data_IF_407696956656
#
_entry.id   IF_407696956656
#
_cell.length_a   1.000
_cell.length_b   1.000
_cell.length_c   1.000
_cell.angle_alpha   90.00
_cell.angle_beta   90.00
_cell.angle_gamma   90.00
#
_symmetry.space_group_name_H-M   'P 1'
#
loop_
_entity.id
_entity.type
_entity.pdbx_description
1 polymer ?
#
# COMPACT_ATOMS: atom_id res chain seq x y z
N UNK A 1 15.74 -7.67 16.43
CA UNK A 1 16.46 -6.35 15.69
C UNK A 1 16.81 -6.77 14.28
N UNK A 2 17.36 -7.82 14.19
CA UNK A 2 18.35 -8.27 12.54
C UNK A 2 17.45 -8.54 11.18
N UNK A 3 15.99 -8.55 11.49
CA UNK A 3 15.33 -8.64 10.24
C UNK A 3 14.87 -7.60 9.44
N UNK A 4 14.70 -6.52 9.64
CA UNK A 4 14.16 -5.33 9.37
C UNK A 4 15.47 -4.72 9.32
N UNK A 5 16.34 -4.87 9.38
CA UNK A 5 17.77 -3.98 9.94
C UNK A 5 18.34 -4.47 7.75
N UNK A 6 18.34 -5.97 7.65
CA UNK A 6 18.74 -6.94 6.36
C UNK A 6 17.68 -6.36 5.22
N UNK A 7 15.98 -6.39 5.65
CA UNK A 7 15.01 -6.06 4.66
C UNK A 7 15.45 -4.39 3.77
N UNK A 8 15.82 -3.34 5.13
CA UNK A 8 15.73 -2.22 4.79
C UNK A 8 17.37 -2.13 3.51
N UNK A 9 18.42 -2.68 3.99
CA UNK A 9 19.33 -2.81 3.49
C UNK A 9 19.06 -3.13 1.86
N UNK A 10 18.14 -3.94 1.56
CA UNK A 10 18.53 -4.99 0.84
C UNK A 10 17.11 -4.17 -0.36
N UNK A 11 15.89 -3.54 0.16
CA UNK A 11 14.85 -2.60 -0.37
C UNK A 11 16.29 -0.98 -1.01
N UNK A 12 17.08 -0.96 0.15
CA UNK A 12 18.00 0.09 -0.09
C UNK A 12 19.17 0.03 -1.58
N UNK A 13 19.04 -1.07 -1.46
CA UNK A 13 20.07 -1.50 -2.32
C UNK A 13 19.93 -2.20 -4.14
N UNK A 14 18.22 -2.34 -3.88
CA UNK A 14 17.44 -2.44 -5.10
C UNK A 14 17.13 -0.91 -5.68
N UNK A 15 17.03 -0.01 -4.79
CA UNK A 15 16.83 1.30 -4.91
C UNK A 15 17.81 2.07 -5.77
N UNK A 16 18.90 1.77 -5.52
CA UNK A 16 20.30 1.94 -6.14
C UNK A 16 20.41 1.61 -7.60
N UNK A 17 19.85 0.10 -8.01
CA UNK A 17 20.33 -0.35 -9.04
C UNK A 17 19.13 0.04 -10.16
N UNK A 18 18.34 0.74 -9.54
CA UNK A 18 16.99 1.15 -10.69
C UNK A 18 16.87 2.47 -10.73
N UNK A 19 16.65 3.19 -12.12
CA UNK A 19 16.08 4.25 -12.02
C UNK A 19 15.10 4.75 -11.13
N UNK A 20 15.08 5.85 -10.52
CA UNK A 20 13.80 6.17 -8.99
C UNK A 20 12.96 6.08 -9.40
N UNK A 21 12.01 5.96 -10.59
CA UNK A 21 11.05 6.08 -10.99
C UNK A 21 10.42 4.60 -11.83
N UNK A 22 11.37 3.44 -11.50
CA UNK A 22 10.96 2.58 -11.97
C UNK A 22 9.54 1.59 -11.60
N UNK A 23 8.84 1.16 -12.33
CA UNK A 23 7.64 0.45 -11.55
C UNK A 23 7.74 -0.56 -10.99
N UNK A 24 8.62 -1.24 -10.42
CA UNK A 24 9.16 -2.27 -9.89
C UNK A 24 9.57 -1.75 -8.46
N UNK A 25 9.47 -0.62 -8.20
CA UNK A 25 10.31 -0.38 -6.85
C UNK A 25 9.11 0.03 -6.18
N UNK A 26 8.10 -0.32 -6.10
CA UNK A 26 6.79 0.10 -5.33
C UNK A 26 6.30 -0.53 -4.12
N UNK A 27 6.64 -1.86 -4.05
CA UNK A 27 7.17 -2.85 -3.35
C UNK A 27 8.09 -2.95 -2.56
N UNK A 28 8.91 -2.23 -2.89
CA UNK A 28 10.14 -2.25 -1.79
C UNK A 28 9.71 -1.23 -0.97
N UNK A 29 9.28 0.33 -1.68
CA UNK A 29 8.98 0.85 -1.15
C UNK A 29 7.71 1.27 0.17
N UNK A 30 6.65 0.38 -0.27
CA UNK A 30 6.00 0.02 0.88
C UNK A 30 6.48 -0.45 1.97
N UNK A 31 7.62 -1.95 2.01
CA UNK A 31 8.04 -2.32 2.76
C UNK A 31 9.12 -1.54 3.78
N UNK A 32 9.28 -0.51 2.85
CA UNK A 32 10.15 0.42 3.62
C UNK A 32 9.57 1.40 4.67
N UNK A 33 8.09 1.56 3.96
CA UNK A 33 7.00 2.19 5.05
C UNK A 33 6.65 1.17 5.92
N UNK A 34 6.64 -0.15 5.94
CA UNK A 34 6.33 -1.02 7.12
C UNK A 34 7.54 -0.80 8.10
N UNK A 35 8.85 -1.22 7.57
CA UNK A 35 9.54 -0.96 8.55
C UNK A 35 9.59 0.24 9.70
N UNK A 36 9.68 1.47 8.75
CA UNK A 36 9.84 2.39 9.68
C UNK A 36 8.76 2.66 10.73
N UNK A 37 7.56 2.36 10.34
CA UNK A 37 6.55 2.19 11.14
C UNK A 37 6.77 1.11 12.42
N UNK A 38 7.11 0.15 12.33
CA UNK A 38 7.78 -0.80 13.39
C UNK A 38 8.79 -0.20 13.90
N UNK A 39 9.62 0.57 13.39
CA UNK A 39 10.36 1.25 14.62
C UNK A 39 10.07 2.30 15.06
N UNK A 40 9.11 3.18 14.87
CA UNK A 40 8.26 4.09 15.48
C UNK A 40 8.60 5.48 14.42
N UNK A 41 9.31 5.50 13.59
CA UNK A 41 9.51 6.52 12.64
C UNK A 41 8.37 6.22 11.70
N UNK A 42 7.04 7.43 12.40
CA UNK A 42 6.13 7.51 11.75
C UNK A 42 6.10 7.99 10.22
N UNK A 43 6.50 9.71 10.82
CA UNK A 43 6.69 10.36 9.51
C UNK A 43 7.13 9.73 7.86
N UNK A 44 8.74 9.13 8.52
CA UNK A 44 9.41 8.26 7.62
C UNK A 44 8.66 6.70 6.85
N UNK A 45 7.59 6.44 7.71
CA UNK A 45 6.59 5.21 6.98
C UNK A 45 5.81 5.85 6.22
N UNK A 46 4.90 7.13 6.76
CA UNK A 46 4.08 7.70 5.57
C UNK A 46 5.12 8.26 4.36
N UNK A 47 6.27 8.53 4.46
CA UNK A 47 6.83 9.84 3.42
C UNK A 47 6.90 7.91 2.24
N UNK A 48 7.49 6.93 2.83
CA UNK A 48 7.59 5.70 1.68
C UNK A 48 6.58 5.25 1.62
N UNK A 49 5.31 5.39 2.15
CA UNK A 49 3.61 4.82 1.50
C UNK A 49 3.33 5.35 0.56
N UNK A 50 3.46 6.90 0.64
CA UNK A 50 3.21 8.10 -0.18
C UNK A 50 4.13 7.97 -1.56
N UNK A 51 5.23 7.62 -1.79
CA UNK A 51 6.10 6.76 -2.97
C UNK A 51 5.42 5.58 -3.31
N UNK A 52 5.58 5.02 -2.55
CA UNK A 52 4.78 3.03 -3.48
C UNK A 52 3.50 3.80 -3.83
N UNK A 53 2.44 4.67 -2.87
CA UNK A 53 1.01 4.90 -3.45
C UNK A 53 1.26 5.52 -5.16
N UNK A 54 2.12 6.67 -5.16
CA UNK A 54 2.56 7.66 -6.15
C UNK A 54 2.64 6.23 -7.80
N UNK A 55 3.80 5.60 -7.15
CA UNK A 55 4.00 4.89 -8.68
C UNK A 55 2.84 3.26 -9.12
N UNK A 56 2.10 2.98 -8.00
CA UNK A 56 0.80 2.67 -7.82
C UNK A 56 -0.08 2.86 -8.66
N UNK A 57 -0.32 4.10 -8.36
CA UNK A 57 -1.23 4.94 -9.04
C UNK A 57 -0.83 5.24 -10.73
N UNK A 58 0.47 5.15 -10.71
CA UNK A 58 0.69 5.57 -12.95
C UNK A 58 0.81 3.88 -13.33
N UNK A 59 0.62 3.22 -12.63
CA UNK A 59 0.92 1.91 -13.09
C UNK A 59 -0.07 0.57 -12.96
N UNK A 60 -1.28 0.81 -11.61
CA UNK A 60 -2.29 -0.45 -11.24
C UNK A 60 -3.36 0.71 -11.51
N UNK A 61 -4.63 -0.42 -12.11
CA UNK A 61 -6.01 0.49 -11.74
C UNK A 61 -6.27 1.17 -10.30
N UNK A 62 -6.80 1.68 -10.34
CA UNK A 62 -7.09 2.49 -8.76
C UNK A 62 -7.88 1.55 -8.10
N UNK A 63 -9.26 0.98 -8.33
CA UNK A 63 -9.54 -0.52 -7.28
C UNK A 63 -8.44 -1.45 -7.43
N UNK A 64 -7.33 -1.47 -7.87
CA UNK A 64 -6.16 -2.46 -7.60
C UNK A 64 -6.50 -2.97 -5.93
N UNK A 65 -5.96 -4.17 -5.17
CA UNK A 65 -6.02 -4.81 -4.57
C UNK A 65 -4.65 -4.01 -3.71
N UNK A 66 -3.47 -3.80 -3.54
CA UNK A 66 -2.19 -3.68 -3.53
C UNK A 66 -2.29 -2.04 -2.98
N UNK A 67 -3.39 -0.99 -3.67
CA UNK A 67 -3.67 0.46 -3.42
C UNK A 67 -4.40 0.47 -2.04
N UNK A 68 -5.41 -0.39 -2.05
CA UNK A 68 -6.03 -0.51 -0.62
C UNK A 68 -5.09 -1.06 0.45
N UNK A 69 -4.45 -1.91 0.53
CA UNK A 69 -3.43 -2.10 1.23
C UNK A 69 -2.56 -1.50 1.88
N UNK A 70 -1.75 -0.55 0.40
CA UNK A 70 -1.13 0.68 1.10
C UNK A 70 -2.19 1.61 1.96
N UNK A 71 -3.38 2.05 1.43
CA UNK A 71 -4.32 2.68 2.18
C UNK A 71 -4.08 2.02 3.69
N UNK A 72 -4.92 0.93 3.87
CA UNK A 72 -4.60 0.57 5.28
C UNK A 72 -3.47 0.36 6.12
N UNK A 73 -2.12 0.68 5.59
CA UNK A 73 -0.78 0.67 5.91
C UNK A 73 -0.81 2.09 6.73
N UNK A 74 -1.19 3.27 5.64
CA UNK A 74 -1.33 4.62 6.03
C UNK A 74 -2.27 4.75 7.51
N UNK A 75 -3.32 4.48 7.01
CA UNK A 75 -4.34 4.32 8.13
C UNK A 75 -4.08 3.81 9.51
N UNK A 76 -3.11 2.60 9.61
CA UNK A 76 -2.44 1.89 10.58
C UNK A 76 -1.58 2.81 11.28
N UNK A 77 -0.66 3.96 10.63
CA UNK A 77 0.48 5.08 10.41
C UNK A 77 -0.28 6.11 11.59
N UNK A 78 -1.08 6.66 10.94
CA UNK A 78 -2.17 7.44 11.65
C UNK A 78 -2.67 7.61 12.94
N UNK A 79 -2.87 6.17 13.39
CA UNK A 79 -3.46 5.38 14.55
C UNK A 79 -2.51 5.57 15.02
N UNK A 80 -1.35 5.02 15.04
CA UNK A 80 -0.32 5.38 15.92
C UNK A 80 0.20 6.50 16.15
N UNK A 81 -0.03 7.23 15.22
CA UNK A 81 0.13 8.50 15.54
C UNK A 81 -0.84 9.23 16.35
N UNK A 82 -1.87 8.72 16.74
CA UNK A 82 -3.15 9.27 17.39
C UNK A 82 -3.99 10.30 16.60
N UNK A 83 -3.59 10.46 15.01
CA UNK A 83 -4.36 11.33 14.40
C UNK A 83 -5.31 10.07 13.51
N UNK A 84 -7.05 10.21 14.12
CA UNK A 84 -7.96 9.37 14.38
C UNK A 84 -8.63 9.95 12.91
N UNK A 85 -8.34 10.94 12.60
CA UNK A 85 -9.16 11.83 11.30
C UNK A 85 -8.50 11.09 10.17
N UNK A 86 -6.97 11.25 10.16
CA UNK A 86 -6.18 11.05 8.70
C UNK A 86 -6.40 9.04 8.68
N UNK A 87 -6.43 8.57 10.42
CA UNK A 87 -6.12 7.32 10.07
C UNK A 87 -8.06 6.60 9.49
N UNK A 88 -9.16 7.32 10.00
CA UNK A 88 -10.07 7.22 9.58
C UNK A 88 -10.68 7.23 7.68
N UNK A 89 -10.12 8.26 7.35
CA UNK A 89 -9.75 8.62 5.74
C UNK A 89 -8.92 7.54 5.36
N UNK A 90 -7.95 7.03 5.30
CA UNK A 90 -7.41 6.21 4.85
C UNK A 90 -7.98 4.70 4.70
N UNK A 91 -8.77 4.30 5.88
CA UNK A 91 -9.25 3.28 6.21
C UNK A 91 -10.61 3.39 5.38
N UNK A 92 -11.57 4.68 5.09
CA UNK A 92 -12.68 4.15 4.00
C UNK A 92 -12.17 4.54 2.93
N UNK A 93 -10.54 4.82 2.42
CA UNK A 93 -10.06 4.74 0.84
C UNK A 93 -9.87 3.64 0.46
N UNK A 94 -9.26 2.80 1.62
CA UNK A 94 -9.10 1.11 1.54
C UNK A 94 -10.50 0.24 1.21
N UNK A 95 -11.41 0.44 1.95
CA UNK A 95 -12.60 0.04 2.39
C UNK A 95 -13.25 0.02 0.75
N UNK A 96 -13.11 1.41 0.59
CA UNK A 96 -14.47 1.55 -0.90
C UNK A 96 -13.87 0.68 -2.15
N UNK A 97 -12.10 0.69 -2.01
CA UNK A 97 -11.38 -0.25 -3.53
C UNK A 97 -11.87 -1.34 -2.86
N UNK A 98 -11.91 -2.15 -1.59
CA UNK A 98 -12.43 -3.91 -1.28
C UNK A 98 -13.96 -3.83 -1.86
N UNK A 99 -14.39 -2.87 -1.73
CA UNK A 99 -16.70 -2.77 -1.92
C UNK A 99 -16.48 -2.93 -3.94
N UNK A 100 -15.95 -2.31 -3.89
CA UNK A 100 -15.90 -2.36 -5.91
C UNK A 100 -15.33 -3.53 -6.22
N UNK A 101 -13.99 -4.10 -5.69
CA UNK A 101 -13.44 -5.46 -6.39
C UNK A 101 -15.07 -6.60 -6.04
N UNK A 102 -15.29 -6.42 -4.35
CA UNK A 102 -16.48 -7.52 -4.46
C UNK A 102 -17.77 -7.19 -4.87
N UNK A 103 -17.57 -6.29 -5.52
CA UNK A 103 -19.08 -5.68 -6.50
C UNK A 103 -18.70 -6.77 -7.77
N UNK A 104 -17.37 -6.20 -8.81
CA UNK A 104 -17.06 -6.31 -9.65
C UNK A 104 -17.03 -8.48 -9.51
N UNK A 105 -16.56 -9.07 -8.68
CA UNK A 105 -16.56 -10.20 -8.58
C UNK A 105 -18.23 -11.31 -8.70
N UNK A 106 -19.03 -10.24 -7.85
CA UNK A 106 -19.89 -10.66 -7.53
C UNK A 106 -20.73 -10.69 -9.20
N UNK A 107 -20.77 -9.78 -9.99
CA UNK A 107 -21.09 -9.72 -11.62
C UNK A 107 -20.73 -10.60 -12.12
N UNK A 108 -19.33 -11.38 -12.21
CA UNK A 108 -18.94 -12.26 -12.78
C UNK A 108 -19.80 -13.39 -12.11
N UNK A 109 -19.90 -13.97 -10.71
CA UNK A 109 -20.86 -14.67 -10.75
C UNK A 109 -22.10 -14.95 -11.26
N UNK A 110 -22.82 -13.45 -11.09
CA UNK A 110 -24.30 -13.51 -11.58
C UNK A 110 -24.15 -13.73 -13.21
N UNK A 111 -23.29 -13.35 -13.90
CA UNK A 111 -22.91 -13.52 -15.31
C UNK A 111 -22.48 -14.95 -15.42
N UNK A 112 -21.94 -15.99 -15.10
CA UNK A 112 -21.53 -17.60 -14.76
C UNK A 112 -22.80 -17.36 -15.00
N UNK A 113 -23.88 -17.61 -13.74
CA UNK A 113 -25.28 -18.20 -13.33
C UNK A 113 -26.39 -17.95 -14.90
N UNK A 114 -25.64 -16.75 -15.77
CA UNK A 114 -26.78 -16.53 -16.51
C UNK A 114 -26.39 -17.27 -17.68
N UNK A 115 -25.53 -18.05 -17.95
CA UNK A 115 -24.57 -18.77 -19.16
C UNK A 115 -25.19 -20.56 -18.75
N UNK A 116 -25.36 -20.85 -17.44
CA UNK A 116 -25.60 -21.97 -17.48
C UNK A 116 -26.85 -22.03 -16.91
#
# INVERSE_FOLDING_TARGET
MGQYDKAEKYCNHLLSELPRDHPDLAPYYHNLGMIANHKGKYDISLEWFAKALEMYNKTRQPDDPVIATTYNSIGEVHFRKENRTNALESFKKALNIRKKQHLQVAMCYHNMGNVY
#
